data_IF_439782867287
#
_entry.id   IF_439782867287
#
_cell.length_a   1.000
_cell.length_b   1.000
_cell.length_c   1.000
_cell.angle_alpha   90.00
_cell.angle_beta   90.00
_cell.angle_gamma   90.00
#
_symmetry.space_group_name_H-M   'P 1'
#
loop_
_entity.id
_entity.type
_entity.pdbx_description
1 polymer ?
#
# COMPACT_ATOMS: atom_id res chain seq x y z
N UNK A 1 36.21 13.15 3.98
CA UNK A 1 35.90 11.94 3.73
C UNK A 1 35.54 10.78 4.95
N UNK A 2 36.06 10.73 5.98
CA UNK A 2 35.67 10.17 7.28
C UNK A 2 34.55 9.78 7.65
N UNK A 3 34.14 11.56 7.83
CA UNK A 3 32.55 12.02 8.52
C UNK A 3 31.68 11.23 7.32
N UNK A 4 31.92 11.01 6.14
CA UNK A 4 30.86 10.61 4.85
C UNK A 4 30.74 9.28 5.41
N UNK A 5 31.97 8.48 5.00
CA UNK A 5 31.83 6.80 5.34
C UNK A 5 31.03 6.83 6.76
N UNK A 6 31.55 7.39 7.68
CA UNK A 6 30.43 7.10 9.06
C UNK A 6 29.11 7.35 8.52
N UNK A 7 28.89 8.09 8.03
CA UNK A 7 27.09 8.72 7.42
C UNK A 7 26.63 7.75 6.74
N UNK A 8 27.27 6.86 6.10
CA UNK A 8 27.14 6.14 4.67
C UNK A 8 26.97 4.82 5.62
N UNK A 9 27.83 4.21 6.62
CA UNK A 9 28.29 3.06 7.29
C UNK A 9 26.45 3.19 8.21
N UNK A 10 26.22 4.05 8.93
CA UNK A 10 25.41 4.26 9.81
C UNK A 10 23.60 4.20 9.08
N UNK A 11 23.61 4.67 7.64
CA UNK A 11 22.33 4.67 6.93
C UNK A 11 22.22 3.37 6.58
N UNK A 12 22.94 2.74 5.79
CA UNK A 12 23.40 1.34 5.35
C UNK A 12 23.01 0.29 6.60
N UNK A 13 23.39 0.66 8.33
CA UNK A 13 23.01 -0.23 9.23
C UNK A 13 21.90 0.07 9.51
N UNK A 14 21.00 1.28 9.45
CA UNK A 14 19.41 1.08 9.60
C UNK A 14 18.73 0.77 8.72
N UNK A 15 19.19 0.53 7.28
CA UNK A 15 18.42 0.09 6.65
C UNK A 15 18.57 -1.48 6.86
N UNK A 16 19.76 -2.45 7.09
CA UNK A 16 19.90 -3.48 7.51
C UNK A 16 18.82 -3.89 8.95
N UNK A 17 18.63 -3.26 9.96
CA UNK A 17 18.31 -3.42 10.96
C UNK A 17 16.83 -3.68 11.11
N UNK A 18 16.23 -1.96 9.41
CA UNK A 18 14.57 -1.93 9.27
C UNK A 18 14.36 -3.62 8.18
N UNK A 19 15.27 -4.06 7.33
CA UNK A 19 15.56 -5.74 6.83
C UNK A 19 15.11 -6.74 8.06
N UNK A 20 15.80 -6.56 9.35
CA UNK A 20 15.56 -7.61 10.23
C UNK A 20 14.10 -7.04 10.85
N UNK A 21 13.76 -6.35 10.89
CA UNK A 21 12.82 -6.31 12.06
C UNK A 21 11.23 -6.44 10.78
N UNK A 22 11.12 -6.25 9.21
CA UNK A 22 10.32 -6.80 8.54
C UNK A 22 10.54 -8.14 8.15
N UNK A 23 11.56 -9.00 8.10
CA UNK A 23 11.93 -10.58 8.36
C UNK A 23 10.91 -11.23 9.48
N UNK A 24 11.47 -10.54 10.64
CA UNK A 24 10.52 -10.72 11.81
C UNK A 24 9.31 -10.43 11.64
N UNK A 25 9.17 -9.85 11.28
CA UNK A 25 7.30 -8.89 11.08
C UNK A 25 6.58 -10.47 9.47
N UNK A 26 7.52 -10.58 8.83
CA UNK A 26 6.94 -11.50 7.88
C UNK A 26 6.88 -13.24 8.60
N UNK A 27 8.10 -13.63 9.30
CA UNK A 27 7.86 -14.82 9.90
C UNK A 27 7.21 -14.97 11.10
N UNK A 28 6.92 -13.59 11.68
CA UNK A 28 5.61 -13.91 12.85
C UNK A 28 4.27 -14.13 12.22
N UNK A 29 3.95 -13.50 11.32
CA UNK A 29 2.35 -13.86 10.85
C UNK A 29 2.72 -15.43 9.68
N UNK A 30 3.32 -15.95 9.61
CA UNK A 30 3.57 -17.28 9.09
C UNK A 30 3.57 -18.30 10.65
N UNK A 31 4.43 -18.33 11.21
CA UNK A 31 4.95 -19.50 12.72
C UNK A 31 3.64 -19.68 13.71
N UNK A 32 2.54 -19.03 13.56
CA UNK A 32 1.49 -18.20 14.42
C UNK A 32 0.35 -18.60 13.61
N UNK A 33 0.18 -19.62 13.24
CA UNK A 33 -1.01 -19.93 11.86
C UNK A 33 -2.85 -19.58 13.18
N UNK A 34 -2.72 -20.01 14.59
CA UNK A 34 -3.83 -19.77 15.52
C UNK A 34 -3.61 -17.96 15.84
N UNK A 35 -2.78 -17.93 15.99
CA UNK A 35 -2.81 -15.99 16.48
C UNK A 35 -3.46 -15.40 14.53
N UNK A 36 -2.93 -15.67 13.22
CA UNK A 36 -3.50 -15.66 12.32
C UNK A 36 -4.99 -15.80 12.40
N UNK A 37 -5.89 -16.89 13.43
CA UNK A 37 -7.22 -16.19 13.58
C UNK A 37 -7.64 -14.93 14.32
N UNK A 38 -6.50 -14.33 14.95
CA UNK A 38 -6.82 -13.02 15.37
C UNK A 38 -6.77 -11.51 13.82
N UNK A 39 -5.63 -11.78 13.34
CA UNK A 39 -5.92 -11.86 11.72
C UNK A 39 -7.10 -11.56 10.79
N UNK A 40 -7.29 -13.22 10.48
CA UNK A 40 -8.90 -13.55 10.59
C UNK A 40 -10.08 -12.61 11.15
N UNK A 41 -9.84 -12.29 12.24
CA UNK A 41 -10.78 -11.07 12.76
C UNK A 41 -10.84 -10.28 12.12
N UNK A 42 -9.58 -9.39 11.48
CA UNK A 42 -9.02 -8.78 11.01
C UNK A 42 -9.76 -8.35 9.31
N UNK A 43 -9.70 -9.38 8.68
CA UNK A 43 -9.51 -9.76 7.30
C UNK A 43 -10.74 -10.89 6.86
N UNK A 44 -11.74 -10.67 7.02
CA UNK A 44 -12.97 -11.30 6.81
C UNK A 44 -13.56 -12.26 5.71
N UNK A 45 -13.26 -11.53 4.13
CA UNK A 45 -14.19 -11.87 3.23
C UNK A 45 -13.09 -12.16 1.55
N UNK A 46 -11.50 -13.16 2.09
CA UNK A 46 -11.23 -13.25 1.05
C UNK A 46 -10.45 -14.65 1.54
N UNK A 47 -10.72 -15.65 0.65
CA UNK A 47 -9.71 -17.20 1.41
C UNK A 47 -8.84 -16.86 2.57
N UNK A 48 -8.89 -16.49 3.78
CA UNK A 48 -8.15 -15.91 4.81
C UNK A 48 -6.70 -16.37 5.03
N UNK A 49 -6.36 -17.97 4.08
CA UNK A 49 -4.99 -17.98 4.54
C UNK A 49 -4.48 -17.55 3.35
N UNK A 50 -4.74 -17.84 2.37
CA UNK A 50 -4.30 -17.19 0.81
C UNK A 50 -3.65 -15.80 1.33
N UNK A 51 -4.48 -14.77 1.16
CA UNK A 51 -3.89 -13.10 1.20
C UNK A 51 -3.06 -12.97 2.29
N UNK A 52 -3.32 -13.66 3.90
CA UNK A 52 -2.15 -13.24 4.43
C UNK A 52 -1.04 -13.91 3.98
N UNK A 53 -1.13 -15.10 3.70
CA UNK A 53 -0.02 -16.03 3.21
C UNK A 53 1.19 -15.50 2.14
N UNK A 54 -0.13 -14.65 1.22
CA UNK A 54 0.64 -13.64 0.51
C UNK A 54 1.40 -12.57 0.56
N UNK A 55 0.75 -11.89 1.49
CA UNK A 55 1.35 -10.53 2.58
C UNK A 55 2.70 -11.22 3.01
N UNK A 56 3.19 -12.07 4.08
CA UNK A 56 3.57 -12.53 4.85
C UNK A 56 4.76 -12.84 4.02
N UNK A 57 4.59 -14.07 2.74
CA UNK A 57 5.60 -14.10 1.97
C UNK A 57 6.22 -12.96 1.33
N UNK A 58 5.47 -11.88 0.23
CA UNK A 58 6.11 -10.34 0.18
C UNK A 58 6.53 -9.99 1.40
N UNK A 59 6.35 -9.58 2.46
CA UNK A 59 7.03 -9.27 3.88
C UNK A 59 8.53 -9.65 3.72
N UNK A 60 8.84 -11.09 3.73
CA UNK A 60 9.57 -12.34 3.97
C UNK A 60 10.67 -11.50 2.28
N UNK A 61 10.12 -11.95 1.10
CA UNK A 61 10.80 -11.74 0.01
C UNK A 61 11.54 -10.23 0.19
N UNK A 62 10.62 -9.15 0.60
CA UNK A 62 11.31 -7.74 0.92
C UNK A 62 11.87 -7.61 1.57
N UNK A 63 11.89 -8.02 2.74
CA UNK A 63 12.49 -7.86 4.23
C UNK A 63 14.09 -8.63 3.82
N UNK A 64 14.16 -9.85 2.67
CA UNK A 64 14.85 -10.30 2.50
C UNK A 64 16.19 -9.40 1.46
N UNK A 65 15.28 -8.64 0.52
CA UNK A 65 16.18 -8.15 -0.29
C UNK A 65 16.60 -6.45 0.26
N UNK A 66 15.92 -6.70 1.00
CA UNK A 66 16.68 -4.56 2.25
C UNK A 66 17.26 -5.12 2.68
N UNK A 67 17.43 -6.37 3.67
CA UNK A 67 18.20 -6.53 4.28
C UNK A 67 20.00 -7.25 3.95
N UNK A 68 19.45 -7.98 2.58
CA UNK A 68 20.73 -8.23 1.60
C UNK A 68 21.43 -7.07 1.39
N UNK A 69 20.81 -6.11 0.63
CA UNK A 69 21.59 -4.48 0.03
C UNK A 69 21.71 -3.72 1.39
N UNK A 70 20.70 -3.64 2.83
CA UNK A 70 22.21 -2.92 3.68
C UNK A 70 23.05 -3.73 4.11
N UNK A 71 23.19 -5.11 4.09
CA UNK A 71 24.68 -5.55 4.80
C UNK A 71 25.51 -5.45 3.77
N UNK A 72 25.40 -5.46 2.15
CA UNK A 72 26.55 -4.54 1.24
C UNK A 72 26.58 -3.79 1.30
N UNK A 73 25.84 -3.20 1.80
CA UNK A 73 26.21 -1.46 1.75
C UNK A 73 27.12 -1.04 3.21
N UNK A 74 26.72 -1.77 3.92
CA UNK A 74 27.89 -1.95 5.56
C UNK A 74 29.12 -2.22 4.86
N UNK A 75 29.18 -2.95 4.14
CA UNK A 75 30.74 -3.51 3.88
C UNK A 75 30.65 -3.23 2.97
N UNK A 76 30.75 -2.36 2.48
CA UNK A 76 30.84 -1.12 1.18
C UNK A 76 31.39 -0.06 1.42
N UNK A 77 30.70 0.52 3.07
CA UNK A 77 31.29 1.49 3.12
C UNK A 77 32.22 1.39 4.07
N UNK A 78 32.77 0.26 4.98
CA UNK A 78 33.75 -0.09 5.30
C UNK A 78 34.97 -0.72 5.16
N UNK A 79 34.82 -1.43 3.95
CA UNK A 79 35.97 -2.41 3.20
C UNK A 79 36.02 -1.02 2.30
N UNK A 80 37.76 -1.01 1.55
CA UNK A 80 38.26 -0.30 0.26
C UNK A 80 37.99 -1.26 -0.96
N UNK A 81 37.44 -2.79 -0.52
CA UNK A 81 37.21 -3.92 -1.67
C UNK A 81 36.46 -3.57 -2.99
N UNK A 82 36.94 -3.47 -4.31
CA UNK A 82 36.59 -3.28 -5.50
C UNK A 82 35.50 -4.21 -5.33
N UNK A 83 35.34 -5.28 -5.31
CA UNK A 83 34.60 -6.82 -5.58
C UNK A 83 33.02 -5.69 -4.89
N UNK A 84 33.20 -5.95 -3.85
CA UNK A 84 32.26 -5.79 -2.37
C UNK A 84 31.29 -4.42 -2.88
N UNK A 85 32.21 -3.55 -3.63
CA UNK A 85 31.80 -2.32 -4.04
C UNK A 85 31.31 -2.40 -5.24
N UNK A 86 31.51 -3.18 -6.21
CA UNK A 86 30.99 -3.23 -7.08
C UNK A 86 29.68 -4.28 -6.89
N UNK A 87 29.61 -5.30 -6.31
CA UNK A 87 28.43 -5.91 -6.12
C UNK A 87 27.40 -5.20 -5.32
N UNK A 88 28.00 -4.15 -4.57
CA UNK A 88 26.82 -3.08 -4.10
C UNK A 88 26.12 -2.14 -4.96
N UNK A 89 26.78 -1.80 -6.42
CA UNK A 89 26.50 -0.70 -6.99
C UNK A 89 25.95 -1.45 -7.82
N UNK A 90 26.30 -2.59 -8.31
CA UNK A 90 25.22 -3.69 -9.30
C UNK A 90 23.90 -4.09 -8.88
N UNK A 91 23.99 -4.29 -7.13
CA UNK A 91 22.41 -4.21 -6.62
C UNK A 91 21.71 -2.78 -6.82
N UNK A 92 22.46 -1.75 -6.63
CA UNK A 92 21.55 0.20 -6.28
C UNK A 92 20.91 0.33 -8.53
N UNK A 93 22.04 -0.18 -9.02
CA UNK A 93 21.46 -0.16 -10.64
C UNK A 93 19.86 -1.25 -10.59
N UNK A 94 20.28 -2.24 -9.91
CA UNK A 94 18.78 -2.94 -10.18
C UNK A 94 17.81 -2.61 -9.78
N UNK A 95 18.06 -1.86 -8.49
CA UNK A 95 16.91 -1.26 -7.58
C UNK A 95 16.34 -0.60 -8.31
N UNK A 96 17.19 0.72 -9.28
CA UNK A 96 16.68 1.57 -9.82
C UNK A 96 15.92 1.24 -11.38
N UNK A 97 16.23 0.81 -12.27
CA UNK A 97 15.45 0.32 -12.83
C UNK A 97 13.80 -0.78 -12.50
N UNK A 98 14.25 -1.76 -11.28
CA UNK A 98 12.87 -2.11 -10.91
C UNK A 98 12.15 -1.27 -10.59
N UNK A 99 12.57 0.13 -9.89
CA UNK A 99 11.50 1.71 -8.97
C UNK A 99 11.00 1.85 -10.82
N UNK A 100 11.26 2.17 -11.96
CA UNK A 100 11.14 2.48 -13.00
C UNK A 100 10.03 1.84 -13.83
N UNK A 101 10.33 0.54 -13.90
CA UNK A 101 9.38 -0.44 -13.86
C UNK A 101 8.38 -0.83 -13.71
N UNK A 102 8.13 -1.12 -12.15
CA UNK A 102 6.93 -0.99 -11.39
C UNK A 102 6.31 0.51 -11.78
N UNK A 103 7.00 1.85 -11.27
CA UNK A 103 5.96 3.27 -11.79
C UNK A 103 5.57 3.32 -12.80
N UNK A 104 6.23 2.74 -14.24
CA UNK A 104 5.71 2.95 -15.70
C UNK A 104 4.40 1.90 -15.52
N UNK A 105 4.32 0.40 -15.26
CA UNK A 105 3.60 -0.31 -14.91
C UNK A 105 2.39 -0.14 -14.36
N UNK A 106 2.86 1.06 -13.08
CA UNK A 106 1.35 1.66 -11.85
C UNK A 106 1.25 2.53 -12.73
N UNK A 107 1.76 3.64 -13.54
CA UNK A 107 1.30 4.30 -14.23
C UNK A 107 0.24 4.03 -15.14
N UNK A 108 0.62 3.08 -16.03
CA UNK A 108 -0.23 2.50 -17.00
C UNK A 108 -1.63 1.69 -16.62
N UNK A 109 -1.19 1.38 -15.45
CA UNK A 109 -2.52 0.18 -14.67
C UNK A 109 -3.83 1.29 -14.46
N UNK A 110 -3.28 2.41 -13.07
CA UNK A 110 -3.56 3.32 -12.79
C UNK A 110 -4.44 4.34 -14.18
N UNK A 111 -3.86 4.47 -15.42
CA UNK A 111 -4.33 5.06 -16.34
C UNK A 111 -5.83 4.46 -16.67
N UNK A 112 -5.57 2.83 -17.18
CA UNK A 112 -6.73 2.11 -17.82
C UNK A 112 -7.44 2.11 -16.59
N UNK A 113 -7.54 2.17 -15.69
CA UNK A 113 -8.35 1.72 -14.18
C UNK A 113 -9.59 2.85 -14.71
N UNK A 114 -8.71 4.27 -14.34
CA UNK A 114 -9.86 5.41 -14.32
C UNK A 114 -10.44 5.69 -15.71
N UNK A 115 -9.74 5.19 -16.71
CA UNK A 115 -10.38 5.52 -18.29
C UNK A 115 -11.68 4.24 -18.07
N UNK A 116 -11.67 3.65 -17.71
CA UNK A 116 -13.20 2.52 -17.78
C UNK A 116 -13.55 2.11 -16.57
N UNK A 117 -13.58 3.41 -15.49
CA UNK A 117 -14.13 2.59 -14.26
C UNK A 117 -15.23 3.16 -14.04
N UNK A 118 -16.08 4.07 -14.71
CA UNK A 118 -17.36 4.68 -14.21
C UNK A 118 -18.39 3.44 -14.91
N UNK A 119 -18.18 2.77 -16.09
CA UNK A 119 -19.00 2.14 -16.53
C UNK A 119 -18.87 0.46 -16.31
N UNK A 120 -17.68 0.37 -15.80
CA UNK A 120 -17.40 -0.96 -15.36
C UNK A 120 -17.93 -1.49 -13.61
N UNK A 121 -18.03 0.53 -12.88
CA UNK A 121 -18.61 0.21 -11.53
C UNK A 121 -20.04 -0.06 -11.89
N UNK A 122 -20.49 0.69 -12.61
CA UNK A 122 -21.86 0.90 -12.88
C UNK A 122 -22.96 -0.65 -13.39
N UNK A 123 -22.03 -1.05 -14.14
CA UNK A 123 -22.56 -2.35 -14.61
C UNK A 123 -22.13 -3.54 -13.81
N UNK A 124 -21.45 -3.47 -13.22
CA UNK A 124 -21.07 -4.30 -11.55
C UNK A 124 -22.52 -4.26 -10.28
N UNK A 125 -22.27 -2.85 -10.50
CA UNK A 125 -23.49 -2.62 -9.41
C UNK A 125 -24.98 -3.11 -9.80
N UNK A 126 -25.32 -2.91 -11.25
CA UNK A 126 -26.75 -3.09 -11.55
C UNK A 126 -26.76 -4.80 -11.54
N UNK A 127 -25.57 -5.73 -12.15
CA UNK A 127 -25.73 -7.35 -11.92
C UNK A 127 -25.15 -7.85 -10.66
N UNK A 128 -24.17 -7.37 -9.88
CA UNK A 128 -23.51 -8.41 -9.36
C UNK A 128 -23.08 -8.17 -7.95
N UNK A 129 -24.20 -6.65 -7.64
CA UNK A 129 -24.28 -6.75 -6.24
C UNK A 129 -25.31 -7.20 -5.82
N UNK A 130 -24.76 -7.51 -4.40
CA UNK A 130 -25.54 -8.70 -3.51
C UNK A 130 -26.86 -9.90 -4.10
N UNK A 131 -25.43 -10.65 -5.31
CA UNK A 131 -25.97 -12.05 -6.02
C UNK A 131 -24.82 -12.54 -6.25
N UNK A 132 -24.71 -14.08 -5.68
CA UNK A 132 -24.15 -14.97 -5.41
C UNK A 132 -23.82 -15.42 -6.97
N UNK A 133 -22.72 -15.82 -7.16
CA UNK A 133 -22.39 -16.85 -8.57
C UNK A 133 -21.42 -17.95 -8.29
N UNK A 134 -20.21 -17.51 -7.12
CA UNK A 134 -19.11 -18.24 -6.73
C UNK A 134 -18.25 -17.64 -5.75
N UNK A 135 -18.49 -17.57 -4.59
CA UNK A 135 -17.29 -17.72 -3.54
C UNK A 135 -16.92 -16.48 -3.25
N UNK A 136 -16.75 -15.37 -3.77
CA UNK A 136 -16.13 -14.20 -3.77
C UNK A 136 -16.95 -13.05 -3.47
N UNK A 137 -17.72 -12.37 -2.85
CA UNK A 137 -18.16 -11.40 -2.91
C UNK A 137 -17.25 -9.92 -2.92
N UNK A 138 -15.48 -9.75 -3.45
CA UNK A 138 -14.96 -8.86 -2.94
C UNK A 138 -15.92 -7.27 -3.41
N UNK A 139 -16.75 -7.12 -4.35
CA UNK A 139 -17.25 -5.73 -4.87
C UNK A 139 -18.27 -5.27 -4.25
N UNK A 140 -19.30 -6.02 -3.87
CA UNK A 140 -20.39 -5.56 -2.50
C UNK A 140 -19.51 -5.13 -1.32
N UNK A 141 -18.99 -5.73 -0.80
CA UNK A 141 -18.16 -5.69 0.37
C UNK A 141 -17.05 -4.33 0.31
N UNK A 142 -16.35 -4.32 -1.15
CA UNK A 142 -15.86 -3.00 -1.50
C UNK A 142 -16.48 -2.07 -1.67
N UNK A 143 -18.06 -2.35 -1.66
CA UNK A 143 -18.88 -0.39 -2.39
C UNK A 143 -19.16 -0.12 -1.02
N UNK A 144 -19.61 -1.37 -0.04
CA UNK A 144 -20.27 -1.08 1.25
C UNK A 144 -19.19 -0.49 2.25
N UNK A 145 -18.19 -0.63 2.26
CA UNK A 145 -16.60 0.07 2.52
C UNK A 145 -16.63 1.32 2.29
N UNK A 146 -16.59 1.83 0.59
CA UNK A 146 -16.22 2.87 -0.07
C UNK A 146 -17.79 4.06 0.73
N UNK A 147 -19.03 3.28 0.78
CA UNK A 147 -20.60 4.17 1.10
C UNK A 147 -19.88 4.55 2.49
N UNK A 148 -19.53 3.60 3.63
CA UNK A 148 -19.13 3.45 4.99
C UNK A 148 -17.93 5.05 4.87
N UNK A 149 -16.91 4.60 4.45
CA UNK A 149 -15.94 5.44 4.52
C UNK A 149 -16.30 6.87 3.93
N UNK A 150 -16.51 7.24 3.03
CA UNK A 150 -16.82 8.25 2.10
C UNK A 150 -18.14 9.10 2.17
N UNK A 151 -19.08 8.15 3.46
CA UNK A 151 -20.42 8.93 3.36
C UNK A 151 -21.26 9.13 2.09
N UNK A 152 -21.34 8.17 1.41
CA UNK A 152 -21.95 8.40 -0.22
C UNK A 152 -22.73 6.75 -0.33
N UNK A 153 -23.36 7.40 -1.16
CA UNK A 153 -24.01 5.81 -1.79
C UNK A 153 -24.34 5.83 -3.23
N UNK A 154 -24.62 4.60 -4.22
CA UNK A 154 -24.24 4.10 -5.39
C UNK A 154 -22.78 4.83 -5.54
N UNK A 155 -23.04 4.73 -7.18
CA UNK A 155 -21.81 5.52 -7.81
C UNK A 155 -21.68 6.57 -8.32
N UNK A 156 -23.23 7.04 -8.30
CA UNK A 156 -23.65 8.64 -9.02
C UNK A 156 -24.78 9.03 -7.79
N UNK A 157 -25.10 8.16 -7.11
CA UNK A 157 -26.28 8.33 -5.87
C UNK A 157 -27.01 7.11 -5.62
N UNK A 158 -28.09 7.69 -4.76
CA UNK A 158 -29.06 6.84 -3.62
C UNK A 158 -29.82 5.74 -4.80
N UNK A 159 -30.69 6.73 -5.68
CA UNK A 159 -30.91 5.89 -7.12
C UNK A 159 -30.23 4.90 -8.12
N UNK A 160 -28.63 4.69 -7.88
CA UNK A 160 -28.31 3.89 -8.64
C UNK A 160 -28.85 2.54 -8.52
N UNK A 161 -29.07 1.92 -7.19
CA UNK A 161 -29.71 0.72 -6.76
C UNK A 161 -30.92 0.28 -7.14
N UNK A 162 -32.15 1.48 -8.08
CA UNK A 162 -33.19 1.40 -8.46
C UNK A 162 -32.94 0.62 -9.93
N UNK A 163 -33.76 -0.69 -10.27
CA UNK A 163 -33.59 -1.62 -11.27
C UNK A 163 -32.30 -2.62 -11.11
N UNK A 164 -31.66 -2.46 -10.06
CA UNK A 164 -30.72 -3.90 -9.67
C UNK A 164 -31.21 -5.21 -9.35
N UNK A 165 -30.29 -5.70 -9.62
CA UNK A 165 -31.25 -7.57 -9.93
C UNK A 165 -31.40 -7.81 -7.95
N UNK A 166 -30.18 -6.68 -7.39
CA UNK A 166 -30.62 -7.26 -5.89
C UNK A 166 -31.82 -6.25 -5.40
N UNK A 167 -32.19 -5.35 -5.83
CA UNK A 167 -33.18 -4.27 -5.80
C UNK A 167 -34.65 -5.02 -5.87
N UNK A 168 -34.74 -5.62 -7.20
CA UNK A 168 -35.93 -6.71 -7.47
C UNK A 168 -35.98 -7.84 -6.65
N UNK A 169 -34.53 -8.58 -6.21
CA UNK A 169 -34.77 -9.88 -5.45
C UNK A 169 -35.40 -9.56 -4.56
N UNK A 170 -34.87 -7.99 -3.69
CA UNK A 170 -35.67 -7.83 -2.48
C UNK A 170 -36.78 -7.28 -2.19
N UNK A 171 -37.46 -6.87 -3.74
CA UNK A 171 -38.92 -6.84 -3.35
C UNK A 171 -39.84 -7.88 -3.57
N UNK A 172 -39.32 -9.28 -4.26
CA UNK A 172 -39.99 -10.49 -4.53
C UNK A 172 -40.01 -11.22 -3.26
N UNK A 173 -38.58 -11.04 -2.23
CA UNK A 173 -38.77 -12.00 -0.88
C UNK A 173 -39.26 -10.59 0.37
N UNK A 174 -39.47 -10.10 -0.17
CA UNK A 174 -40.20 -9.06 0.73
C UNK A 174 -39.31 -8.69 1.78
N UNK A 175 -37.87 -8.39 1.73
CA UNK A 175 -37.41 -7.47 2.36
C UNK A 175 -37.19 -6.44 1.13
N UNK A 176 -37.73 -5.13 1.24
CA UNK A 176 -38.27 -4.36 0.83
C UNK A 176 -37.03 -3.24 1.12
N UNK A 177 -36.05 -2.97 0.65
CA UNK A 177 -35.37 -2.12 0.46
C UNK A 177 -34.64 -1.35 -0.23
N UNK A 178 -34.97 0.09 -0.41
CA UNK A 178 -34.43 0.83 -1.32
C UNK A 178 -33.04 1.30 -1.50
N UNK A 179 -32.24 1.57 -0.73
CA UNK A 179 -30.60 1.06 -0.54
C UNK A 179 -30.10 0.22 0.10
N UNK A 180 -28.82 -0.30 0.21
CA UNK A 180 -28.15 -1.21 1.21
C UNK A 180 -28.21 0.00 2.43
N UNK A 181 -27.79 -0.94 3.63
CA UNK A 181 -27.78 -0.18 4.97
C UNK A 181 -26.62 0.66 5.17
N UNK A 182 -25.74 0.18 4.81
CA UNK A 182 -24.49 1.33 4.29
C UNK A 182 -24.50 2.44 3.83
N UNK A 183 -25.52 3.04 3.15
CA UNK A 183 -26.14 3.88 2.51
C UNK A 183 -26.82 5.07 3.40
N UNK A 184 -26.78 4.91 4.74
CA UNK A 184 -27.92 5.12 5.74
C UNK A 184 -26.60 5.42 6.64
N UNK A 185 -27.08 6.73 7.56
CA UNK A 185 -26.34 7.31 8.69
C UNK A 185 -26.69 6.31 9.73
N UNK A 186 -25.24 5.60 10.41
CA UNK A 186 -24.88 4.88 11.25
C UNK A 186 -24.76 5.51 12.51
N UNK A 187 -25.60 4.85 13.77
CA UNK A 187 -25.95 5.12 15.01
C UNK A 187 -24.31 5.27 15.81
N UNK A 188 -22.90 4.47 15.35
CA UNK A 188 -22.00 4.05 14.99
C UNK A 188 -20.85 5.36 15.16
N UNK A 189 -21.24 6.61 14.39
CA UNK A 189 -20.51 7.16 13.85
C UNK A 189 -20.75 8.76 15.18
N UNK A 190 -21.58 8.63 15.61
CA UNK A 190 -21.86 9.80 16.84
C UNK A 190 -21.40 9.72 18.43
N UNK A 191 -20.61 8.65 18.86
CA UNK A 191 -19.95 8.85 20.18
C UNK A 191 -18.18 9.07 19.93
N UNK A 192 -18.34 10.49 19.84
CA UNK A 192 -17.21 11.69 20.53
C UNK A 192 -16.92 12.76 20.08
N UNK A 193 -18.02 14.06 20.00
CA UNK A 193 -17.78 14.90 20.53
C UNK A 193 -16.85 15.83 19.40
N UNK A 194 -17.62 16.50 18.31
CA UNK A 194 -17.80 18.12 18.32
C UNK A 194 -18.23 18.40 16.87
N UNK A 195 -18.95 19.40 16.64
CA UNK A 195 -19.76 19.73 15.82
C UNK A 195 -19.31 19.67 14.05
N UNK A 196 -20.69 19.13 13.38
CA UNK A 196 -20.22 19.40 11.83
C UNK A 196 -18.88 19.32 11.53
N UNK A 197 -17.94 18.66 11.52
CA UNK A 197 -17.03 19.16 11.22
C UNK A 197 -16.59 17.36 9.88
N UNK A 198 -16.36 17.24 9.00
CA UNK A 198 -15.86 15.81 8.62
C UNK A 198 -14.99 14.83 9.49
N UNK A 199 -15.42 13.81 10.35
CA UNK A 199 -13.90 12.86 10.82
C UNK A 199 -12.95 12.90 9.62
N UNK A 200 -12.31 13.05 10.27
CA UNK A 200 -10.65 12.84 9.56
C UNK A 200 -10.81 11.22 8.82
N UNK A 201 -10.39 10.80 7.99
CA UNK A 201 -10.62 9.97 7.08
C UNK A 201 -9.73 8.64 8.12
N UNK A 202 -8.51 8.81 8.54
CA UNK A 202 -7.87 8.51 10.01
C UNK A 202 -8.62 7.43 10.91
N UNK A 203 -9.36 8.67 11.61
CA UNK A 203 -10.06 8.35 12.61
C UNK A 203 -11.05 7.19 12.35
N UNK A 204 -11.79 6.77 11.14
CA UNK A 204 -12.80 5.77 11.31
C UNK A 204 -12.14 4.52 10.81
N UNK A 205 -10.96 4.63 10.28
CA UNK A 205 -10.08 3.53 9.74
C UNK A 205 -9.37 2.88 11.27
N UNK A 206 -9.07 3.37 12.14
CA UNK A 206 -7.98 3.31 13.34
C UNK A 206 -8.89 3.26 14.54
N UNK A 207 -10.98 3.22 14.74
CA UNK A 207 -11.38 3.27 16.19
C UNK A 207 -11.23 1.87 16.69
N UNK A 208 -11.20 2.17 17.99
CA UNK A 208 -10.92 1.15 18.99
C UNK A 208 -11.22 0.03 19.27
N UNK A 209 -12.56 -0.30 18.62
CA UNK A 209 -13.47 -1.54 18.78
C UNK A 209 -12.78 -2.51 17.82
N UNK A 210 -12.00 -3.30 17.31
CA UNK A 210 -11.43 -4.08 16.87
C UNK A 210 -12.24 -5.08 16.12
N UNK A 211 -13.73 -5.10 16.89
CA UNK A 211 -14.45 -6.35 16.72
C UNK A 211 -15.72 -6.40 15.77
N UNK A 212 -16.04 -5.27 15.25
CA UNK A 212 -17.29 -4.96 14.20
C UNK A 212 -16.81 -3.83 13.47
N UNK A 213 -16.93 -4.28 11.92
CA UNK A 213 -16.53 -3.78 10.40
C UNK A 213 -18.12 -3.02 10.67
N UNK A 214 -18.24 -1.67 10.75
CA UNK A 214 -19.59 -1.29 10.81
C UNK A 214 -20.02 -0.85 8.83
N UNK A 215 -19.54 -1.58 7.94
CA UNK A 215 -20.00 -1.67 6.92
C UNK A 215 -20.75 -3.24 6.71
N UNK A 216 -20.35 -3.80 7.22
CA UNK A 216 -20.63 -5.23 7.29
C UNK A 216 -21.58 -5.97 8.27
N UNK A 217 -21.79 -5.30 9.08
CA UNK A 217 -22.75 -4.85 10.09
C UNK A 217 -23.33 -3.47 10.59
N UNK A 218 -23.89 -2.99 9.06
CA UNK A 218 -24.34 -1.65 9.44
C UNK A 218 -25.81 -2.06 10.78
N UNK A 219 -25.43 -0.49 11.93
CA UNK A 219 -26.79 -0.12 12.56
C UNK A 219 -26.86 1.12 12.15
N UNK A 220 -27.53 1.29 11.32
CA UNK A 220 -28.81 2.71 11.01
C UNK A 220 -29.27 3.57 12.15
N UNK A 221 -28.58 4.98 12.57
CA UNK A 221 -29.54 5.43 13.39
C UNK A 221 -31.06 5.43 13.55
N UNK A 222 -31.70 5.47 12.40
CA UNK A 222 -33.25 4.75 11.62
C UNK A 222 -33.12 4.20 10.48
N UNK A 223 -33.51 2.98 10.36
CA UNK A 223 -33.46 2.16 9.19
C UNK A 223 -34.61 2.42 8.79
N UNK A 224 -35.78 3.02 9.52
CA UNK A 224 -37.28 3.13 8.46
C UNK A 224 -37.31 4.47 7.80
N UNK A 225 -36.90 5.47 8.72
CA UNK A 225 -36.49 6.92 7.77
C UNK A 225 -35.79 6.63 6.56
N UNK A 226 -34.53 5.76 6.73
CA UNK A 226 -33.41 5.64 5.99
C UNK A 226 -34.03 5.32 4.12
N UNK A 227 -34.92 4.10 4.80
CA UNK A 227 -35.58 3.09 3.88
C UNK A 227 -36.81 3.85 2.95
N UNK A 228 -37.54 5.40 3.42
CA UNK A 228 -38.26 6.01 2.45
C UNK A 228 -38.17 6.34 1.44
N UNK A 229 -39.33 6.08 0.18
CA UNK A 229 -38.82 6.09 -0.97
C UNK A 229 -39.19 7.93 -1.23
N UNK A 230 -39.80 8.63 -0.38
CA UNK A 230 -39.68 10.19 -0.35
C UNK A 230 -38.82 10.84 0.15
N UNK A 231 -37.93 11.85 -0.99
CA UNK A 231 -36.94 12.57 -0.80
C UNK A 231 -36.62 13.43 0.57
N UNK A 232 -38.01 13.39 1.40
CA UNK A 232 -38.04 14.67 2.45
C UNK A 232 -38.10 13.57 3.49
N UNK A 233 -38.20 12.53 3.35
CA UNK A 233 -38.63 11.41 4.30
C UNK A 233 -37.58 10.64 5.11
N UNK A 234 -36.76 10.78 3.87
CA UNK A 234 -35.34 10.14 4.36
C UNK A 234 -34.40 11.27 4.38
N UNK A 235 -34.34 12.84 4.52
CA UNK A 235 -33.55 13.77 4.46
C UNK A 235 -32.58 13.47 5.41
N UNK A 236 -31.71 13.63 5.76
CA UNK A 236 -30.59 13.38 7.05
C UNK A 236 -30.63 12.00 7.89
N UNK A 237 -31.19 11.03 6.87
CA UNK A 237 -30.88 9.08 6.95
C UNK A 237 -30.14 8.20 6.25
N UNK A 238 -30.25 9.03 5.11
CA UNK A 238 -29.67 8.47 3.86
C UNK A 238 -28.88 9.70 3.07
N UNK A 239 -27.36 8.73 2.95
CA UNK A 239 -26.33 9.83 2.07
C UNK A 239 -27.28 9.90 0.41
N UNK A 240 -27.32 10.82 -0.01
CA UNK A 240 -27.57 11.15 -1.32
C UNK A 240 -26.24 11.05 -2.71
N UNK A 241 -25.47 11.94 -1.70
CA UNK A 241 -23.95 11.81 -2.95
C UNK A 241 -23.28 10.43 -3.21
N UNK A 242 -22.81 10.29 -4.71
CA UNK A 242 -22.21 9.21 -5.58
C UNK A 242 -21.02 9.07 -4.82
N UNK A 243 -20.32 7.40 -4.85
CA UNK A 243 -19.44 7.59 -3.95
C UNK A 243 -18.43 7.77 -5.09
N UNK A 244 -18.19 7.73 -6.28
CA UNK A 244 -17.46 7.89 -7.36
C UNK A 244 -16.75 8.69 -7.59
N UNK A 245 -17.08 10.00 -7.66
CA UNK A 245 -15.86 10.97 -7.31
C UNK A 245 -14.99 11.30 -5.71
N UNK A 246 -16.07 10.80 -5.13
CA UNK A 246 -15.24 10.57 -3.38
C UNK A 246 -13.40 9.18 -3.23
N UNK A 247 -14.48 8.69 -4.18
CA UNK A 247 -13.13 7.61 -4.63
C UNK A 247 -12.02 7.68 -5.14
N UNK A 248 -13.09 8.77 -6.35
CA UNK A 248 -11.65 8.53 -7.48
C UNK A 248 -10.43 10.00 -6.86
N UNK A 249 -10.79 11.01 -6.20
CA UNK A 249 -10.56 11.67 -5.76
C UNK A 249 -9.33 11.29 -4.50
N UNK A 250 -9.72 10.56 -3.62
CA UNK A 250 -8.92 9.30 -2.59
C UNK A 250 -7.96 8.68 -3.77
N UNK A 251 -8.15 7.85 -4.16
CA UNK A 251 -7.44 7.58 -5.62
C UNK A 251 -6.29 8.33 -5.93
N UNK A 252 -6.51 9.24 -6.12
CA UNK A 252 -5.76 10.61 -6.74
C UNK A 252 -4.62 11.02 -6.11
N UNK A 253 -5.20 11.35 -4.12
CA UNK A 253 -4.54 11.87 -3.67
C UNK A 253 -3.62 10.68 -3.29
N UNK A 254 -3.76 9.94 -3.03
CA UNK A 254 -3.05 8.81 -2.22
C UNK A 254 -1.81 8.12 -3.20
N UNK A 255 -2.45 8.09 -4.59
CA UNK A 255 -1.50 7.53 -5.95
C UNK A 255 -0.07 8.76 -6.05
N UNK A 256 -0.60 10.43 -5.82
CA UNK A 256 0.17 11.39 -5.67
C UNK A 256 1.18 11.17 -4.55
N UNK A 257 0.22 10.77 -3.04
CA UNK A 257 1.70 10.56 -2.12
C UNK A 257 2.60 9.37 -2.67
N UNK A 258 1.95 8.25 -3.11
CA UNK A 258 2.81 7.32 -3.23
C UNK A 258 4.38 7.31 -4.91
N UNK A 259 3.87 8.41 -5.72
CA UNK A 259 4.48 9.55 -6.44
C UNK A 259 5.54 10.23 -5.94
N UNK A 260 5.41 11.04 -4.94
CA UNK A 260 6.38 11.69 -4.24
C UNK A 260 7.15 10.64 -3.77
N UNK A 261 6.95 9.87 -2.33
CA UNK A 261 7.74 8.50 -1.71
C UNK A 261 8.67 8.08 -2.80
N UNK A 262 8.47 7.54 -4.06
CA UNK A 262 8.83 6.65 -5.20
C UNK A 262 9.89 8.01 -5.54
N UNK A 263 10.14 9.56 -5.64
CA UNK A 263 11.06 10.35 -6.67
C UNK A 263 11.90 10.45 -5.50
N UNK A 264 11.01 10.51 -4.45
CA UNK A 264 12.22 10.54 -2.66
C UNK A 264 13.09 9.58 -3.00
N UNK A 265 12.58 8.17 -3.08
CA UNK A 265 13.65 7.11 -2.76
C UNK A 265 14.53 6.68 -4.14
N UNK A 266 13.76 7.31 -5.40
CA UNK A 266 14.79 7.17 -6.51
C UNK A 266 16.08 8.37 -6.14
N UNK A 267 15.43 9.64 -5.55
CA UNK A 267 16.39 10.49 -5.59
C UNK A 267 17.98 10.12 -4.73
N UNK A 268 17.19 9.78 -3.39
CA UNK A 268 18.49 9.15 -2.51
C UNK A 268 19.32 7.63 -3.18
N UNK A 269 18.54 6.64 -3.56
CA UNK A 269 19.71 6.05 -4.61
C UNK A 269 20.47 6.65 -5.32
N UNK A 270 20.11 7.43 -6.21
CA UNK A 270 20.79 8.17 -7.15
C UNK A 270 22.29 8.67 -6.73
N UNK A 271 21.81 9.61 -5.47
CA UNK A 271 22.37 10.27 -4.55
C UNK A 271 23.43 9.30 -3.82
N UNK A 272 23.24 8.04 -3.33
CA UNK A 272 24.02 6.91 -2.94
C UNK A 272 24.72 6.42 -3.85
N UNK A 273 24.26 6.02 -5.37
CA UNK A 273 25.13 5.58 -6.20
C UNK A 273 26.58 6.51 -6.65
N UNK A 274 26.20 7.92 -6.66
CA UNK A 274 26.95 9.25 -7.09
C UNK A 274 28.02 8.65 -6.03
N UNK A 275 27.76 8.75 -5.34
CA UNK A 275 28.75 9.13 -3.83
C UNK A 275 29.58 7.60 -3.64
N UNK A 276 28.97 6.49 -3.96
CA UNK A 276 29.64 5.24 -3.80
C UNK A 276 30.52 4.83 -5.17
N UNK A 277 30.16 5.69 -6.67
CA UNK A 277 30.91 5.89 -7.70
C UNK A 277 32.15 6.74 -7.29
N UNK A 278 32.40 8.11 -6.77
CA UNK A 278 33.10 8.36 -6.30
C UNK A 278 33.96 7.79 -5.09
N UNK A 279 33.77 7.09 -4.54
CA UNK A 279 34.31 6.17 -3.45
C UNK A 279 35.09 4.80 -4.15
N UNK A 280 34.84 4.32 -5.77
CA UNK A 280 35.10 3.30 -6.18
C UNK A 280 36.31 4.33 -6.98
N UNK A 281 36.39 5.11 -7.38
CA UNK A 281 37.07 5.76 -8.63
C UNK A 281 38.41 5.81 -7.57
N UNK A 282 37.94 6.48 -6.00
CA UNK A 282 39.00 7.01 -5.08
C UNK A 282 39.77 5.57 -4.94
N UNK A 283 39.23 4.34 -4.82
CA UNK A 283 39.74 3.14 -4.47
C UNK A 283 40.66 2.77 -5.54
N UNK A 284 40.19 2.77 -6.89
CA UNK A 284 40.68 2.48 -7.96
C UNK A 284 42.23 3.00 -8.40
N UNK A 285 42.21 4.60 -7.93
CA UNK A 285 43.19 5.63 -8.25
C UNK A 285 44.80 5.26 -7.31
N UNK A 286 44.11 4.72 -5.98
CA UNK A 286 44.83 4.26 -4.45
C UNK A 286 45.46 3.42 -5.11
N UNK A 287 44.75 1.94 -5.70
CA UNK A 287 45.44 1.22 -6.13
C UNK A 287 46.02 0.83 -7.44
N UNK A 288 45.59 1.83 -8.10
CA UNK A 288 46.92 2.02 -8.87
C UNK A 288 48.34 2.99 -8.61
N UNK A 289 48.14 3.86 -8.09
CA UNK A 289 49.29 4.42 -7.37
C UNK A 289 50.17 3.72 -6.56
N UNK A 290 49.39 2.95 -5.52
CA UNK A 290 50.46 1.77 -5.06
C UNK A 290 51.24 0.57 -5.63
N UNK A 291 50.35 0.42 -7.05
CA UNK A 291 50.77 -0.76 -7.84
C UNK A 291 52.27 0.06 -8.37
N UNK A 292 51.87 1.46 -9.08
CA UNK A 292 52.77 2.30 -9.43
C UNK A 292 54.11 2.76 -8.70
N UNK A 293 54.26 2.22 -7.24
CA UNK A 293 55.10 3.11 -6.19
C UNK A 293 56.05 1.13 -6.09
N UNK A 294 54.90 0.26 -6.39
CA UNK A 294 56.07 -1.46 -6.12
C UNK A 294 56.77 -1.42 -7.22
N UNK A 295 55.97 -0.76 -8.70
CA UNK A 295 56.61 -1.09 -9.85
C UNK A 295 58.18 -0.29 -9.81
N UNK A 296 58.06 0.90 -9.45
CA UNK A 296 59.46 1.95 -9.45
C UNK A 296 60.41 1.34 -8.68
N UNK A 297 59.83 1.05 -7.21
CA UNK A 297 60.81 0.42 -6.37
C UNK A 297 61.58 -1.65 -6.76
N UNK A 298 60.89 -1.91 -7.60
CA UNK A 298 61.39 -3.44 -8.13
C UNK A 298 62.09 -2.97 -9.14
N UNK A 299 62.02 -1.89 -10.10
CA UNK A 299 63.10 -1.22 -11.05
C UNK A 299 64.26 -0.92 -10.31
N UNK A 300 64.63 0.06 -9.89
CA UNK A 300 65.88 0.80 -8.78
C UNK A 300 66.27 -0.76 -8.29
N UNK A 301 65.91 -1.58 -7.70
CA UNK A 301 66.43 -2.93 -6.88
C UNK A 301 67.07 -3.64 -8.06
N UNK A 302 66.81 -3.82 -9.04
CA UNK A 302 67.22 -4.39 -10.43
C UNK A 302 68.73 -3.76 -11.06
N UNK A 303 68.60 -2.58 -10.74
CA UNK A 303 69.61 -1.28 -11.40
C UNK A 303 70.68 -1.32 -10.29
N UNK A 304 70.38 -1.91 -9.02
CA UNK A 304 71.80 -1.40 -7.98
C UNK A 304 72.44 -3.43 -8.12
N UNK A 305 71.89 -3.94 -8.61
CA UNK A 305 72.44 -5.27 -8.35
C UNK A 305 73.05 -5.96 -9.76
#
# INVERSE_FOLDING_TARGET
>A
MKYLKVALFTFNLLIWLAGCTVLVIGAWLLLEPSKGHILNLFVSDIKPHETINLIAYSLLGLGFIVLTVGFFGCRAALRGNQCILATYMSMLIALIITELVTAAIGGLMTFQILSDLEERLSNKLSMEYGHDSTSDLPFSHSLDFAQYKFNCCGIYGDDDYNGTAWWRDGQISGNKRQVPLTCCVLKNSENKNTGSSPMSVVSRVFHKNLNEKPWLHPQPKDEAACQVEDEEGHEGYRHKEGCLGKVTNWLQCESFTLVFLGMAMAGIQVNLFIIFCKLLEETILKKRKIKESYTVKNKMLILIL
#
